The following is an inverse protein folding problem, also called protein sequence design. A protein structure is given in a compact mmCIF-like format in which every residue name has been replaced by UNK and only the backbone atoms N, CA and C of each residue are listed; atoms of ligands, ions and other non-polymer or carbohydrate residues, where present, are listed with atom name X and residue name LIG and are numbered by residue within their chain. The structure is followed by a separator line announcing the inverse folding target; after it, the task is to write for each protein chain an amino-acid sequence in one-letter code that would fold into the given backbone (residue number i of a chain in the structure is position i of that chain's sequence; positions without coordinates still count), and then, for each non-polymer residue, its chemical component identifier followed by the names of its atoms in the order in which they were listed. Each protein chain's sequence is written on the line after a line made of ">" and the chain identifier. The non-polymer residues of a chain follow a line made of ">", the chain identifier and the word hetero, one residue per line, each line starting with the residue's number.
data_IF_745218601024
#
_entry.id   IF_745218601024
#
_cell.length_a   1.000
_cell.length_b   1.000
_cell.length_c   1.000
_cell.angle_alpha   90.00
_cell.angle_beta   90.00
_cell.angle_gamma   90.00
#
_symmetry.space_group_name_H-M   'P 1'
#
loop_
_entity.id
_entity.type
_entity.pdbx_description
1 polymer ?
#
# COMPACT_ATOMS: atom_id res chain seq x y z
N UNK A 1 4.90 -0.61 -12.59
CA UNK A 1 5.74 -0.97 -11.09
C UNK A 1 5.22 -0.03 -10.10
N UNK A 2 4.99 -0.44 -8.52
CA UNK A 2 4.68 0.22 -7.56
C UNK A 2 6.04 0.00 -6.68
N UNK A 3 6.59 1.38 -6.26
CA UNK A 3 7.51 1.74 -4.85
C UNK A 3 6.69 2.35 -3.71
N UNK A 4 7.22 1.72 -2.66
CA UNK A 4 7.25 1.79 -1.37
C UNK A 4 8.07 2.20 -0.12
N UNK A 5 8.19 3.21 0.23
CA UNK A 5 9.18 3.53 1.39
C UNK A 5 8.80 3.21 2.48
N UNK A 6 9.25 2.23 3.66
CA UNK A 6 8.89 1.91 4.65
C UNK A 6 9.66 2.73 5.63
N UNK A 7 9.12 2.81 7.36
CA UNK A 7 10.11 3.37 8.05
C UNK A 7 9.34 2.92 9.62
N UNK A 8 9.94 2.81 10.62
CA UNK A 8 9.54 3.46 11.67
C UNK A 8 8.66 4.23 12.30
N UNK A 9 8.49 4.52 13.51
CA UNK A 9 7.23 5.63 13.73
C UNK A 9 8.39 6.77 13.92
N UNK A 10 9.81 6.23 14.50
CA UNK A 10 10.57 7.47 15.04
C UNK A 10 11.36 7.66 13.22
N UNK A 11 11.20 7.19 12.39
CA UNK A 11 12.10 7.40 11.28
C UNK A 11 12.61 7.28 11.07
N UNK A 12 12.96 5.83 11.72
CA UNK A 12 14.58 5.18 11.45
C UNK A 12 14.50 3.66 10.63
N UNK A 13 15.09 2.96 10.42
CA UNK A 13 15.09 1.39 10.02
C UNK A 13 14.06 2.09 8.37
N UNK A 14 14.90 2.57 7.50
CA UNK A 14 14.03 2.88 6.40
C UNK A 14 14.47 1.53 5.58
N UNK A 15 13.55 1.16 4.73
CA UNK A 15 13.38 0.73 3.48
C UNK A 15 13.05 0.90 2.46
N UNK A 16 13.28 0.35 1.32
CA UNK A 16 12.54 0.10 -0.30
C UNK A 16 12.37 -1.13 -0.41
N UNK A 17 10.96 -0.61 -0.87
CA UNK A 17 10.14 -2.01 -1.78
C UNK A 17 10.15 -1.76 -2.82
N UNK A 18 10.13 -2.90 -3.93
CA UNK A 18 9.74 -2.53 -5.82
C UNK A 18 9.22 -3.97 -5.87
N UNK A 19 7.94 -3.54 -6.25
CA UNK A 19 7.03 -4.34 -6.87
C UNK A 19 6.98 -4.67 -7.98
N UNK A 20 7.81 -5.30 -8.86
CA UNK A 20 7.66 -5.34 -10.52
C UNK A 20 6.40 -6.12 -10.99
N UNK A 21 5.66 -5.20 -12.05
CA UNK A 21 4.94 -6.31 -12.99
C UNK A 21 4.96 -5.74 -14.12
N UNK A 22 4.49 -7.02 -15.12
CA UNK A 22 4.75 -6.41 -16.52
C UNK A 22 3.80 -5.90 -17.53
N UNK A 23 2.49 -5.72 -16.45
CA UNK A 23 1.62 -4.87 -17.20
C UNK A 23 1.21 -3.53 -16.74
N UNK A 24 0.32 -2.89 -16.56
CA UNK A 24 -0.36 -1.41 -15.95
C UNK A 24 -0.91 -1.98 -14.71
N UNK A 25 -1.05 -0.91 -13.93
CA UNK A 25 -1.23 -1.39 -12.68
C UNK A 25 -3.04 -1.06 -12.44
N UNK A 26 -3.32 -1.90 -11.93
CA UNK A 26 -4.78 -2.63 -11.94
C UNK A 26 -4.43 -2.24 -10.38
N UNK A 27 -6.57 -2.61 -9.97
CA UNK A 27 -6.73 -3.18 -8.81
C UNK A 27 -6.35 -4.36 -8.30
N UNK A 28 -6.51 -5.66 -9.28
CA UNK A 28 -6.00 -6.87 -8.94
C UNK A 28 -4.28 -6.54 -8.57
N UNK A 29 -3.76 -5.64 -9.25
CA UNK A 29 -2.28 -5.24 -8.83
C UNK A 29 -2.19 -5.12 -7.64
N UNK A 30 -2.70 -4.11 -7.48
CA UNK A 30 -2.78 -3.28 -5.73
C UNK A 30 -2.91 -4.66 -4.89
N UNK A 31 -3.62 -5.16 -4.83
CA UNK A 31 -4.06 -5.99 -4.11
C UNK A 31 -2.96 -7.70 -4.02
N UNK A 32 -2.23 -8.11 -4.98
CA UNK A 32 -1.15 -8.94 -4.95
C UNK A 32 0.40 -7.98 -4.15
N UNK A 33 0.41 -6.76 -4.47
CA UNK A 33 1.34 -6.04 -3.88
C UNK A 33 1.17 -6.16 -2.46
N UNK A 34 0.03 -5.63 -1.92
CA UNK A 34 -0.51 -5.76 -0.61
C UNK A 34 -0.17 -6.60 0.03
N UNK A 35 -0.62 -8.22 -0.42
CA UNK A 35 -0.12 -9.16 -0.10
C UNK A 35 1.11 -9.82 -0.08
N UNK A 36 1.94 -9.48 -0.55
CA UNK A 36 3.35 -9.28 -0.74
C UNK A 36 4.14 -8.13 0.40
N UNK A 37 3.33 -7.12 0.27
CA UNK A 37 3.80 -6.46 1.22
C UNK A 37 3.76 -7.04 2.87
N UNK A 38 2.47 -7.60 2.87
CA UNK A 38 2.28 -8.15 4.41
C UNK A 38 3.41 -9.31 4.52
N UNK A 39 3.82 -9.57 3.52
CA UNK A 39 5.20 -11.29 4.23
C UNK A 39 5.86 -10.26 4.35
N UNK A 40 6.46 -9.07 4.21
CA UNK A 40 8.08 -8.13 4.20
C UNK A 40 7.66 -7.92 5.47
N UNK A 41 6.48 -7.02 5.80
CA UNK A 41 6.32 -5.75 6.62
C UNK A 41 5.61 -6.60 7.98
N UNK A 42 6.44 -6.96 9.45
CA UNK A 42 5.86 -7.22 10.58
C UNK A 42 5.28 -6.51 11.34
N UNK A 43 4.33 -6.70 11.74
CA UNK A 43 3.71 -5.90 12.88
C UNK A 43 2.62 -4.93 12.21
N UNK A 44 2.18 -4.00 12.67
CA UNK A 44 1.28 -3.03 12.16
C UNK A 44 1.79 -2.15 11.52
N UNK A 45 0.85 -1.39 10.21
CA UNK A 45 1.28 -0.91 9.15
C UNK A 45 0.28 0.21 8.79
N UNK A 46 0.94 1.62 9.11
CA UNK A 46 0.04 2.64 8.16
C UNK A 46 0.34 2.75 6.56
N UNK A 47 0.00 2.61 5.90
CA UNK A 47 0.18 2.84 4.43
C UNK A 47 -0.65 4.75 3.93
N UNK A 48 0.47 5.53 3.52
CA UNK A 48 -0.18 6.66 3.03
C UNK A 48 0.04 6.35 1.63
N UNK A 49 -0.63 6.39 0.70
CA UNK A 49 -0.96 7.09 -0.58
C UNK A 49 -1.92 7.81 -1.21
N UNK A 50 -1.84 8.19 -2.56
CA UNK A 50 -2.33 8.74 -3.34
C UNK A 50 -3.69 8.60 -3.59
N UNK A 51 -4.79 10.11 -4.13
CA UNK A 51 -6.07 9.46 -4.71
C UNK A 51 -6.27 8.56 -5.90
N UNK A 52 -5.46 7.92 -6.32
CA UNK A 52 -5.30 7.28 -7.27
C UNK A 52 -6.43 6.42 -7.64
N UNK A 53 -7.24 6.47 -9.06
CA UNK A 53 -8.14 5.73 -9.07
C UNK A 53 -8.17 4.35 -8.83
N UNK A 54 -7.60 3.48 -9.44
CA UNK A 54 -7.46 1.90 -8.75
C UNK A 54 -7.18 1.75 -6.96
N UNK A 55 -6.51 2.71 -6.61
CA UNK A 55 -6.15 2.28 -5.08
C UNK A 55 -8.07 2.51 -4.49
N UNK A 56 -8.92 3.33 -4.82
CA UNK A 56 -10.11 3.52 -4.84
C UNK A 56 -11.05 2.70 -4.78
N UNK A 57 -10.78 1.37 -6.33
CA UNK A 57 -11.32 0.57 -6.72
C UNK A 57 -12.46 0.07 -5.43
N UNK A 58 -13.52 -0.70 -5.78
CA UNK A 58 -14.21 -1.72 -4.76
C UNK A 58 -13.64 -2.94 -4.29
N UNK A 59 -12.82 -3.30 -4.92
CA UNK A 59 -11.92 -4.71 -4.77
C UNK A 59 -11.29 -4.16 -4.10
N UNK A 60 -10.61 -3.36 -3.87
CA UNK A 60 -9.22 -3.11 -3.52
C UNK A 60 -9.85 -2.58 -2.48
N UNK A 61 -10.85 -1.68 -1.98
CA UNK A 61 -11.23 -1.41 -0.59
C UNK A 61 -11.52 -2.86 0.02
N UNK A 62 -12.55 -3.84 -0.66
CA UNK A 62 -12.66 -5.35 0.17
C UNK A 62 -11.47 -5.30 0.27
N UNK A 63 -10.82 -5.77 -0.05
CA UNK A 63 -9.88 -6.32 0.19
C UNK A 63 -8.85 -5.79 1.68
N UNK A 64 -8.32 -4.52 1.38
CA UNK A 64 -8.48 -3.42 2.81
C UNK A 64 -9.02 -4.13 4.32
N UNK A 65 -10.28 -3.82 3.84
CA UNK A 65 -11.20 -4.13 5.16
C UNK A 65 -11.17 -5.26 5.67
N UNK A 66 -10.40 -6.62 5.14
CA UNK A 66 -10.21 -7.96 5.62
C UNK A 66 -8.63 -7.65 6.40
N UNK A 67 -8.10 -6.90 5.95
CA UNK A 67 -6.82 -6.91 6.72
C UNK A 67 -6.40 -5.67 7.66
N UNK A 68 -7.73 -5.01 8.11
CA UNK A 68 -8.18 -4.07 8.92
C UNK A 68 -7.21 -4.70 10.63
N UNK A 69 -6.16 -5.21 10.84
CA UNK A 69 -6.04 -5.58 12.08
C UNK A 69 -4.54 -5.53 11.91
N UNK A 70 -4.12 -5.55 10.86
CA UNK A 70 -2.64 -5.62 10.23
C UNK A 70 -2.67 -4.32 9.46
N UNK A 71 -3.55 -3.38 8.90
CA UNK A 71 -3.16 -2.34 7.76
C UNK A 71 -4.26 -1.41 8.01
N UNK A 72 -3.85 0.19 8.55
CA UNK A 72 -4.64 0.87 8.42
C UNK A 72 -4.19 1.93 7.06
N UNK A 73 -5.13 2.17 6.20
CA UNK A 73 -4.46 3.20 5.24
C UNK A 73 -5.31 4.62 5.43
N UNK A 74 -4.64 5.28 5.18
CA UNK A 74 -4.66 6.70 5.28
C UNK A 74 -4.37 7.41 3.67
N UNK A 75 -5.07 8.30 3.29
CA UNK A 75 -5.07 8.67 1.86
C UNK A 75 -4.34 10.32 1.92
N UNK A 76 -3.56 10.99 1.02
CA UNK A 76 -3.23 12.28 1.00
C UNK A 76 -4.02 13.07 0.61
N UNK A 77 -4.25 14.53 1.30
CA UNK A 77 -5.44 15.30 0.32
C UNK A 77 -4.85 15.69 -1.18
N UNK A 78 -6.00 15.41 -2.04
CA UNK A 78 -5.85 16.14 -3.03
C UNK A 78 -4.90 17.57 -3.40
N UNK A 79 -3.91 16.85 -4.44
CA UNK A 79 -3.00 17.43 -4.58
C UNK A 79 -2.01 17.67 -3.78
N UNK A 80 -1.80 17.11 -3.27
CA UNK A 80 -0.23 16.87 -1.96
C UNK A 80 0.29 16.33 -2.53
N UNK A 81 0.97 16.58 -3.18
CA UNK A 81 2.55 15.74 -3.97
C UNK A 81 3.76 15.59 -3.25
#
# INVERSE_FOLDING_TARGET
>A
MIASISCTPEGTDADVMLYMQPSSIKGNTIIDYLDALRREISGKLVLLWDGYSPHMSKDVKEHIAKLKDWLRVEQFPAYAP
#
